data_IF_742276127743
#
_entry.id   IF_742276127743
#
_cell.length_a   1.000
_cell.length_b   1.000
_cell.length_c   1.000
_cell.angle_alpha   90.00
_cell.angle_beta   90.00
_cell.angle_gamma   90.00
#
_symmetry.space_group_name_H-M   'P 1'
#
loop_
_entity.id
_entity.type
_entity.pdbx_description
1 polymer ?
#
# COMPACT_ATOMS: atom_id res chain seq x y z
N UNK A 1 22.97 -8.83 -4.10
CA UNK A 1 21.88 -9.94 -4.25
C UNK A 1 20.28 -9.06 -3.73
N UNK A 2 20.89 -9.44 -2.36
CA UNK A 2 19.57 -9.67 -1.79
C UNK A 2 19.55 -7.86 -1.18
N UNK A 3 20.51 -6.89 -1.25
CA UNK A 3 20.30 -5.24 -1.01
C UNK A 3 19.45 -4.20 -2.38
N UNK A 4 19.56 -5.35 -3.67
CA UNK A 4 18.67 -5.10 -4.92
C UNK A 4 17.82 -5.13 -4.65
N UNK A 5 17.21 -6.16 -4.44
CA UNK A 5 15.89 -6.73 -4.16
C UNK A 5 15.25 -6.29 -2.94
N UNK A 6 15.86 -5.74 -1.77
CA UNK A 6 14.79 -4.92 -1.35
C UNK A 6 14.91 -3.47 -1.38
N UNK A 7 16.02 -3.13 -1.64
CA UNK A 7 15.31 -1.75 -2.85
C UNK A 7 14.44 -1.71 -3.68
N UNK A 8 14.69 -2.82 -4.49
CA UNK A 8 13.01 -2.65 -5.63
C UNK A 8 11.72 -3.06 -4.80
N UNK A 9 11.80 -3.45 -3.60
CA UNK A 9 10.69 -3.62 -3.41
C UNK A 9 10.28 -2.58 -2.30
N UNK A 10 11.08 -1.74 -1.35
CA UNK A 10 10.93 -0.92 -0.99
C UNK A 10 10.83 0.76 -2.25
N UNK A 11 11.28 0.60 -3.06
CA UNK A 11 10.55 1.51 -4.04
C UNK A 11 9.36 1.50 -4.41
N UNK A 12 8.81 0.31 -5.15
CA UNK A 12 8.06 -0.73 -5.00
C UNK A 12 6.50 0.55 -4.38
N UNK A 13 6.62 -0.19 -3.09
CA UNK A 13 6.17 0.28 -1.85
C UNK A 13 5.88 1.30 -1.70
N UNK A 14 6.98 2.29 -1.96
CA UNK A 14 6.92 3.76 -1.57
C UNK A 14 6.05 4.88 -2.84
N UNK A 15 6.47 4.11 -4.06
CA UNK A 15 5.69 4.63 -5.32
C UNK A 15 4.35 4.04 -5.37
N UNK A 16 3.67 3.20 -4.68
CA UNK A 16 2.05 2.87 -4.36
C UNK A 16 1.68 3.18 -3.91
N UNK A 17 2.56 3.81 -2.51
CA UNK A 17 1.98 4.91 -1.26
C UNK A 17 1.83 6.37 -1.86
N UNK A 18 2.21 6.57 -1.99
CA UNK A 18 2.47 7.76 -2.53
C UNK A 18 0.91 7.91 -4.30
N UNK A 19 1.42 6.93 -4.90
CA UNK A 19 0.60 6.91 -6.19
C UNK A 19 -1.40 6.82 -5.53
N UNK A 20 -1.35 6.10 -4.47
CA UNK A 20 -2.50 5.84 -4.12
C UNK A 20 -3.00 6.93 -3.40
N UNK A 21 -2.17 7.61 -2.51
CA UNK A 21 -2.45 9.00 -2.01
C UNK A 21 -2.69 10.32 -2.66
N UNK A 22 -1.65 10.26 -4.06
CA UNK A 22 -2.04 11.64 -4.68
C UNK A 22 -3.20 11.21 -5.20
N UNK A 23 -3.58 9.89 -5.93
CA UNK A 23 -4.75 9.55 -6.63
C UNK A 23 -6.18 10.06 -6.02
N UNK A 24 -5.94 8.95 -4.61
CA UNK A 24 -7.40 9.40 -3.63
C UNK A 24 -7.53 10.88 -3.28
N UNK A 25 -6.73 11.49 -2.75
CA UNK A 25 -6.60 13.03 -2.56
C UNK A 25 -7.55 14.23 -3.80
N UNK A 26 -6.62 13.56 -5.11
CA UNK A 26 -7.24 14.45 -6.08
C UNK A 26 -8.56 13.97 -6.59
N UNK A 27 -9.07 13.11 -6.46
CA UNK A 27 -10.69 12.01 -6.69
C UNK A 27 -11.29 12.94 -5.39
N UNK A 28 -11.13 12.72 -4.27
CA UNK A 28 -11.37 12.88 -2.81
C UNK A 28 -12.09 14.81 -3.18
N UNK A 29 -10.69 15.62 -3.45
CA UNK A 29 -11.03 16.81 -3.50
C UNK A 29 -11.96 17.18 -4.75
N UNK A 30 -11.82 16.85 -5.81
CA UNK A 30 -12.94 16.92 -6.85
C UNK A 30 -14.16 16.83 -6.85
N UNK A 31 -14.38 15.60 -5.63
CA UNK A 31 -16.04 15.14 -5.33
C UNK A 31 -16.83 16.56 -4.68
N UNK A 32 -15.73 16.79 -3.42
CA UNK A 32 -16.25 16.92 -2.37
C UNK A 32 -15.57 18.04 -1.49
N UNK A 33 -14.97 19.10 -2.32
CA UNK A 33 -14.04 20.00 -2.08
C UNK A 33 -12.88 19.78 -1.51
N UNK A 34 -12.20 21.35 -0.86
CA UNK A 34 -10.79 21.12 -0.49
C UNK A 34 -10.19 21.03 1.16
N UNK A 35 -11.91 21.60 1.61
CA UNK A 35 -11.85 21.57 3.23
C UNK A 35 -12.38 20.24 3.73
N UNK A 36 -13.27 19.37 3.29
CA UNK A 36 -13.80 17.87 3.70
C UNK A 36 -12.66 16.98 3.27
N UNK A 37 -11.90 17.40 2.15
CA UNK A 37 -10.29 16.36 2.27
C UNK A 37 -9.37 17.02 3.32
N UNK A 38 -9.61 18.03 3.85
CA UNK A 38 -8.78 18.22 4.86
C UNK A 38 -8.72 17.78 6.25
N UNK A 39 -10.04 17.67 6.47
CA UNK A 39 -11.00 17.16 7.87
C UNK A 39 -10.72 15.67 7.49
N UNK A 40 -10.74 15.30 6.32
CA UNK A 40 -10.05 13.29 6.34
C UNK A 40 -8.86 13.00 6.06
N UNK A 41 -7.89 14.00 5.76
CA UNK A 41 -6.56 13.47 5.94
C UNK A 41 -6.10 13.72 7.30
N UNK A 42 -6.91 14.86 8.36
CA UNK A 42 -6.46 14.49 10.27
C UNK A 42 -6.69 13.24 10.28
N UNK A 43 -7.60 12.93 9.92
CA UNK A 43 -8.42 11.90 10.41
C UNK A 43 -7.95 10.61 9.77
N UNK A 44 -7.51 10.02 8.91
CA UNK A 44 -6.95 9.20 8.32
C UNK A 44 -5.37 9.38 8.96
N UNK A 45 -4.54 10.20 9.01
CA UNK A 45 -3.24 10.57 9.40
C UNK A 45 -2.67 9.38 10.19
N UNK A 46 -3.31 9.04 11.78
CA UNK A 46 -3.34 8.03 12.38
C UNK A 46 -3.36 6.60 11.77
N UNK A 47 -4.31 5.87 11.23
CA UNK A 47 -4.16 4.52 10.51
C UNK A 47 -3.57 4.58 9.18
N UNK A 48 -3.24 5.86 8.33
CA UNK A 48 -1.77 5.52 7.39
C UNK A 48 -0.88 5.67 7.71
N UNK A 49 -0.58 6.24 9.16
CA UNK A 49 1.14 6.09 9.69
C UNK A 49 1.48 4.46 9.56
N UNK A 50 0.24 3.57 10.55
CA UNK A 50 0.85 2.19 11.13
C UNK A 50 0.12 1.53 9.92
N UNK A 51 -0.74 1.79 8.78
CA UNK A 51 -0.90 0.71 7.23
C UNK A 51 0.98 1.06 6.88
N UNK A 52 1.35 2.46 6.71
CA UNK A 52 2.62 2.60 6.24
C UNK A 52 3.31 2.01 6.82
N UNK A 53 3.50 1.92 7.46
CA UNK A 53 4.69 1.04 8.85
C UNK A 53 4.74 -0.21 9.01
N UNK A 54 3.63 -0.83 9.28
CA UNK A 54 3.35 -2.19 8.95
C UNK A 54 3.98 -2.73 7.38
N UNK A 55 3.47 -2.11 6.40
CA UNK A 55 3.67 -2.51 4.72
C UNK A 55 5.22 -2.46 4.88
N UNK A 56 5.89 -1.61 5.34
CA UNK A 56 7.66 -1.44 5.64
C UNK A 56 8.26 -2.42 6.07
N UNK A 57 7.56 -2.54 7.22
CA UNK A 57 7.81 -3.70 8.10
C UNK A 57 7.44 -5.25 7.55
N UNK A 58 7.00 -5.47 6.52
CA UNK A 58 6.39 -6.65 5.76
C UNK A 58 7.25 -6.87 4.68
N UNK A 59 7.87 -5.76 3.90
CA UNK A 59 7.99 -5.42 2.63
C UNK A 59 9.72 -6.00 3.30
N UNK A 60 10.26 -5.51 3.93
CA UNK A 60 11.91 -5.79 4.80
C UNK A 60 11.51 -7.58 5.25
N UNK A 61 10.50 -8.08 5.88
CA UNK A 61 10.38 -9.15 6.52
C UNK A 61 11.02 -9.72 5.01
N UNK A 62 9.87 -9.90 3.53
CA UNK A 62 9.86 -10.34 2.48
C UNK A 62 11.32 -10.50 1.61
N UNK A 63 12.01 -9.34 1.74
CA UNK A 63 13.18 -8.72 0.97
C UNK A 63 14.06 -9.94 1.54
N UNK A 64 13.81 -10.04 2.89
CA UNK A 64 14.99 -11.06 3.57
C UNK A 64 14.48 -12.60 3.60
N UNK A 65 13.71 -12.65 2.96
CA UNK A 65 12.92 -14.07 3.20
C UNK A 65 13.91 -14.89 1.49
N UNK A 66 13.76 -14.21 0.85
CA UNK A 66 13.97 -14.52 -0.50
C UNK A 66 15.48 -14.57 -0.86
N UNK A 67 15.68 -16.10 -0.74
CA UNK A 67 17.01 -16.63 -1.09
C UNK A 67 17.75 -15.91 -2.48
N UNK A 68 19.05 -16.27 -2.65
CA UNK A 68 19.61 -15.35 -3.18
C UNK A 68 19.83 -15.93 -5.02
N UNK A 69 19.15 -17.47 -5.18
CA UNK A 69 19.44 -18.22 -5.80
C UNK A 69 18.01 -18.13 -6.84
N UNK A 70 16.72 -17.45 -6.36
CA UNK A 70 15.43 -17.58 -6.10
C UNK A 70 14.84 -17.20 -7.80
N UNK A 71 14.66 -18.02 -8.89
CA UNK A 71 14.10 -17.31 -10.08
C UNK A 71 13.01 -16.64 -10.30
N UNK A 72 13.14 -15.46 -10.19
CA UNK A 72 11.55 -14.44 -10.03
C UNK A 72 10.88 -14.48 -11.54
N UNK A 73 9.52 -14.93 -10.80
CA UNK A 73 8.47 -14.99 -12.29
C UNK A 73 7.93 -13.57 -12.47
N UNK A 74 7.57 -12.77 -13.69
CA UNK A 74 6.71 -11.52 -13.50
C UNK A 74 5.46 -11.51 -12.58
N UNK A 75 4.95 -12.20 -12.93
CA UNK A 75 3.69 -12.87 -11.59
C UNK A 75 4.26 -12.40 -10.13
N UNK A 76 4.66 -12.74 -9.92
CA UNK A 76 5.16 -12.82 -8.57
C UNK A 76 5.61 -11.42 -7.64
N UNK A 77 5.92 -10.42 -9.01
CA UNK A 77 5.85 -9.08 -8.25
C UNK A 77 4.88 -8.64 -7.85
N UNK A 78 3.68 -9.06 -8.73
CA UNK A 78 2.09 -8.24 -8.43
C UNK A 78 1.65 -9.35 -7.71
N UNK A 79 1.87 -10.47 -6.91
CA UNK A 79 1.95 -11.09 -5.63
C UNK A 79 2.11 -10.13 -4.60
N UNK A 80 3.91 -9.50 -4.69
CA UNK A 80 4.10 -8.93 -3.49
C UNK A 80 3.47 -7.84 -3.36
N UNK A 81 3.69 -7.41 -4.26
CA UNK A 81 2.50 -5.93 -4.12
C UNK A 81 1.36 -5.82 -3.76
N UNK A 82 0.29 -7.23 -4.16
CA UNK A 82 -0.63 -7.45 -3.79
C UNK A 82 -0.89 -7.81 -2.38
N UNK A 83 -0.07 -8.51 -1.78
CA UNK A 83 0.01 -9.04 -0.33
C UNK A 83 0.55 -7.53 0.30
N UNK A 84 1.06 -7.04 0.24
CA UNK A 84 1.98 -6.11 1.01
C UNK A 84 0.95 -5.39 1.07
N UNK A 85 -0.52 -4.52 -0.03
CA UNK A 85 -1.43 -3.69 -0.13
C UNK A 85 -2.50 -4.43 1.15
N UNK A 86 -3.01 -5.59 1.15
CA UNK A 86 -3.59 -6.37 1.91
C UNK A 86 -3.14 -5.74 3.11
N UNK A 87 -1.77 -6.26 3.64
CA UNK A 87 -1.10 -5.84 5.10
C UNK A 87 -1.65 -4.42 5.54
N UNK A 88 -1.11 -3.14 4.93
CA UNK A 88 -1.17 -2.05 5.04
C UNK A 88 -2.91 -1.50 5.56
N UNK A 89 -3.36 -2.43 4.57
CA UNK A 89 -4.84 -1.97 4.84
C UNK A 89 -5.51 -2.80 6.12
N UNK A 90 -4.97 -3.58 6.40
CA UNK A 90 -5.29 -4.38 7.85
C UNK A 90 -4.23 -3.95 9.00
N UNK A 91 -3.77 -3.37 8.89
CA UNK A 91 -2.95 -2.26 10.04
C UNK A 91 -3.55 -1.03 9.68
N UNK A 92 -4.01 -0.17 8.94
CA UNK A 92 -4.96 0.40 9.41
C UNK A 92 -6.17 0.77 9.97
N UNK A 93 -6.69 -0.50 9.38
CA UNK A 93 -7.98 -1.41 10.06
C UNK A 93 -7.64 -1.41 11.68
N UNK A 94 -7.17 -2.03 11.85
CA UNK A 94 -6.69 -2.23 13.35
C UNK A 94 -6.62 -1.13 14.26
N UNK A 95 -6.14 0.30 13.31
CA UNK A 95 -5.29 1.30 14.18
C UNK A 95 -6.73 2.07 14.48
N UNK A 96 -8.43 1.94 13.46
CA UNK A 96 -9.49 2.73 13.61
C UNK A 96 -9.77 1.54 14.35
N UNK A 97 -9.75 0.25 14.83
CA UNK A 97 -10.67 -0.55 15.65
C UNK A 97 -10.14 -0.04 17.39
N UNK A 98 -8.71 0.39 17.19
CA UNK A 98 -8.46 0.77 18.24
C UNK A 98 -8.76 2.54 19.14
N UNK A 99 -8.57 2.89 18.15
CA UNK A 99 -9.14 4.54 18.46
C UNK A 99 -10.74 4.16 19.26
N UNK A 100 -10.54 4.01 20.53
CA UNK A 100 -11.51 4.19 21.08
C UNK A 100 -12.26 6.06 21.13
N UNK A 101 -11.93 6.65 20.15
CA UNK A 101 -13.15 7.89 19.74
C UNK A 101 -14.49 7.67 18.88
N UNK A 102 -15.26 6.40 19.67
CA UNK A 102 -16.55 6.15 19.31
C UNK A 102 -17.51 6.99 19.43
N UNK A 103 -17.29 7.80 18.99
CA UNK A 103 -18.83 9.03 18.39
C UNK A 103 -18.71 8.67 16.83
N UNK A 104 -18.10 7.91 16.17
CA UNK A 104 -18.41 7.56 14.78
C UNK A 104 -19.61 6.15 14.51
N UNK A 105 -20.74 6.57 15.04
CA UNK A 105 -21.63 5.56 15.09
C UNK A 105 -21.74 5.03 13.37
N UNK A 106 -21.21 3.67 13.31
CA UNK A 106 -21.26 2.90 12.36
C UNK A 106 -20.19 2.72 11.21
N UNK A 107 -19.90 1.62 11.37
CA UNK A 107 -18.55 0.85 10.43
C UNK A 107 -18.82 1.03 9.21
N UNK A 108 -20.28 1.68 8.72
CA UNK A 108 -20.76 1.90 7.54
C UNK A 108 -20.51 3.13 7.13
N UNK A 109 -19.23 4.29 7.64
CA UNK A 109 -18.32 4.80 6.84
C UNK A 109 -17.24 4.72 6.88
N UNK A 110 -16.76 3.85 7.18
CA UNK A 110 -15.30 3.40 7.43
C UNK A 110 -14.92 2.27 5.79
N UNK A 111 -16.32 1.45 5.27
CA UNK A 111 -16.30 0.53 4.69
C UNK A 111 -16.24 0.86 3.04
N UNK A 112 -16.59 2.66 2.87
CA UNK A 112 -16.38 3.25 1.65
C UNK A 112 -15.17 3.60 1.27
N UNK A 113 -14.74 4.32 2.78
CA UNK A 113 -13.13 4.64 2.59
C UNK A 113 -12.61 3.54 2.00
N UNK A 114 -12.24 2.68 2.30
CA UNK A 114 -11.88 1.06 2.02
C UNK A 114 -11.72 0.86 1.04
N UNK A 115 -13.36 0.87 0.13
CA UNK A 115 -13.60 0.72 -0.74
C UNK A 115 -13.03 2.00 -1.82
N UNK A 116 -12.77 2.86 -1.80
CA UNK A 116 -12.29 3.81 -2.64
C UNK A 116 -10.79 3.52 -2.81
N UNK A 117 -10.11 2.72 -1.48
CA UNK A 117 -8.67 2.95 -1.38
C UNK A 117 -8.49 1.63 -2.30
N UNK A 118 -9.13 0.51 -2.19
CA UNK A 118 -9.00 -0.31 -3.10
C UNK A 118 -9.48 -0.31 -4.80
N UNK A 119 -10.32 0.70 -4.86
CA UNK A 119 -10.95 0.71 -6.23
C UNK A 119 -9.90 1.29 -7.10
N UNK A 120 -9.43 2.66 -6.46
CA UNK A 120 -8.71 3.20 -6.89
C UNK A 120 -7.01 2.84 -7.03
N UNK A 121 -6.67 2.32 -5.45
CA UNK A 121 -5.48 1.78 -5.43
C UNK A 121 -4.92 0.78 -6.04
N UNK A 122 -5.54 -0.37 -6.56
CA UNK A 122 -5.42 -1.27 -7.36
C UNK A 122 -5.30 -1.40 -8.54
N UNK A 123 -5.17 -0.03 -9.08
CA UNK A 123 -4.80 0.22 -10.56
C UNK A 123 -3.25 0.37 -10.41
N UNK A 124 -2.58 1.43 -9.70
CA UNK A 124 -1.17 1.60 -8.93
C UNK A 124 -0.49 0.32 -8.50
N UNK A 125 -1.68 -0.94 -7.89
CA UNK A 125 -0.51 -1.97 -7.49
C UNK A 125 -0.69 -3.07 -8.70
N UNK A 126 -1.33 -2.85 -9.99
CA UNK A 126 -1.33 -3.61 -11.03
C UNK A 126 -0.21 -3.40 -11.77
N UNK A 127 0.37 -2.29 -12.04
CA UNK A 127 1.15 -1.40 -13.00
C UNK A 127 2.17 -1.85 -11.87
N UNK A 128 2.36 -1.12 -10.73
CA UNK A 128 3.84 -1.26 -10.08
C UNK A 128 4.23 -2.88 -9.74
N UNK A 129 2.97 -3.81 -9.18
CA UNK A 129 3.73 -5.00 -9.15
C UNK A 129 4.01 -5.52 -10.44
N UNK A 130 3.49 -5.58 -11.78
CA UNK A 130 4.28 -5.97 -13.41
C UNK A 130 5.56 -4.61 -13.35
N UNK A 131 5.56 -3.85 -12.94
CA UNK A 131 7.37 -3.04 -12.85
C UNK A 131 8.13 -3.75 -12.03
N UNK A 132 7.69 -4.38 -10.43
CA UNK A 132 8.53 -5.08 -9.93
C UNK A 132 8.69 -6.94 -10.64
N UNK A 133 8.27 -7.07 -11.45
CA UNK A 133 8.24 -8.28 -11.29
C UNK A 133 8.85 -8.50 -12.23
N UNK A 134 8.80 -7.44 -13.79
CA UNK A 134 9.90 -6.99 -14.61
C UNK A 134 11.26 -7.37 -14.06
N UNK A 135 11.48 -5.78 -12.84
CA UNK A 135 12.91 -5.30 -12.63
C UNK A 135 13.56 -6.93 -11.91
N UNK A 136 12.80 -7.64 -11.45
CA UNK A 136 13.12 -8.58 -9.90
C UNK A 136 13.65 -10.10 -11.16
N UNK A 137 12.81 -10.80 -12.38
CA UNK A 137 13.25 -11.00 -13.27
C UNK A 137 14.65 -10.82 -14.05
N UNK A 138 14.84 -9.94 -14.11
CA UNK A 138 16.21 -9.61 -14.81
C UNK A 138 17.29 -9.71 -13.86
N UNK A 139 17.25 -9.70 -12.84
CA UNK A 139 18.46 -9.61 -11.61
C UNK A 139 19.26 -10.70 -11.76
N UNK A 140 18.24 -12.06 -11.99
CA UNK A 140 19.11 -13.40 -12.49
C UNK A 140 19.72 -13.71 -13.74
N UNK A 141 19.64 -12.66 -14.64
CA UNK A 141 20.09 -13.05 -16.12
C UNK A 141 21.68 -12.52 -16.11
N UNK A 142 22.28 -12.13 -15.06
CA UNK A 142 23.82 -12.08 -15.03
C UNK A 142 24.58 -13.15 -13.66
#
# INVERSE_FOLDING_TARGET
MLAKIKKLIFTAITIEIIGAMLVSFFFYTLFFGIEETKKLVEWLYPPMIIGCSVTYAFGWIIGNRITTNYQFKKWQGLVIIFALLLVGVFGGMLTLSLSANSDINEISDVFPVVLVFLAFGGLPTLILGLWLGNRLSKINVH
#
